data_IF_599354388225
#
_entry.id   IF_599354388225
#
_cell.length_a   1.000
_cell.length_b   1.000
_cell.length_c   1.000
_cell.angle_alpha   90.00
_cell.angle_beta   90.00
_cell.angle_gamma   90.00
#
_symmetry.space_group_name_H-M   'P 1'
#
loop_
_entity.id
_entity.type
_entity.pdbx_description
1 polymer ?
#
# COMPACT_ATOMS: atom_id res chain seq x y z
N UNK A 1 28.47 3.39 11.76
CA UNK A 1 26.68 3.15 11.69
C UNK A 1 26.42 4.86 11.52
N UNK A 2 25.84 4.90 10.59
CA UNK A 2 24.91 6.32 10.81
C UNK A 2 23.50 6.08 10.91
N UNK A 3 22.94 6.14 12.60
CA UNK A 3 21.49 5.71 12.68
C UNK A 3 20.71 6.92 11.33
N UNK A 4 20.32 6.05 10.65
CA UNK A 4 19.04 6.91 10.37
C UNK A 4 18.12 7.33 11.26
N UNK A 5 17.72 7.86 11.21
CA UNK A 5 16.68 9.06 12.64
C UNK A 5 15.78 9.46 11.29
N UNK A 6 14.30 8.37 11.10
CA UNK A 6 13.24 8.88 10.78
C UNK A 6 12.61 9.67 11.03
N UNK A 7 12.44 10.95 10.62
CA UNK A 7 11.86 12.11 10.78
C UNK A 7 10.46 12.03 10.40
N UNK A 8 10.08 11.69 12.41
CA UNK A 8 8.70 11.65 12.78
C UNK A 8 7.55 12.68 12.88
N UNK A 9 8.35 14.53 12.43
CA UNK A 9 7.33 15.08 11.79
C UNK A 9 6.66 14.92 10.28
N UNK A 10 8.05 14.83 9.85
CA UNK A 10 7.54 14.89 8.33
C UNK A 10 6.15 13.48 7.72
N UNK A 11 6.96 12.48 8.75
CA UNK A 11 6.09 10.93 9.33
C UNK A 11 4.56 11.69 9.08
N UNK A 12 4.86 12.33 10.41
CA UNK A 12 2.94 12.45 11.39
C UNK A 12 2.40 13.53 9.98
N UNK A 13 3.17 14.84 9.36
CA UNK A 13 2.34 15.46 8.64
C UNK A 13 1.81 14.90 7.25
N UNK A 14 2.83 14.17 6.51
CA UNK A 14 2.32 12.60 5.25
C UNK A 14 1.29 12.19 5.79
N UNK A 15 0.99 11.60 7.19
CA UNK A 15 -0.38 10.74 7.75
C UNK A 15 -1.30 11.70 7.88
N UNK A 16 -1.08 12.88 8.08
CA UNK A 16 -2.35 13.83 8.79
C UNK A 16 -2.88 14.19 7.28
N UNK A 17 -2.02 14.65 6.31
CA UNK A 17 -2.48 14.81 4.64
C UNK A 17 -3.57 13.76 3.82
N UNK A 18 -3.05 12.72 3.99
CA UNK A 18 -3.31 11.50 3.41
C UNK A 18 -5.05 11.08 4.56
N UNK A 19 -4.72 11.15 5.86
CA UNK A 19 -5.95 10.99 6.25
C UNK A 19 -7.06 12.00 6.34
N UNK A 20 -7.02 13.50 5.70
CA UNK A 20 -7.51 14.40 5.37
C UNK A 20 -8.35 14.04 3.63
N UNK A 21 -7.95 13.53 3.20
CA UNK A 21 -8.08 13.13 1.73
C UNK A 21 -8.66 11.73 1.42
N UNK A 22 -8.64 11.28 2.54
CA UNK A 22 -8.98 9.69 2.36
C UNK A 22 -9.90 9.71 1.92
N UNK A 23 -11.51 10.61 2.17
CA UNK A 23 -12.83 10.04 1.70
C UNK A 23 -13.10 10.96 0.39
N UNK A 24 -11.87 11.47 0.02
CA UNK A 24 -12.41 12.15 -1.57
C UNK A 24 -11.15 11.34 -2.77
N UNK A 25 -10.55 10.62 -1.71
CA UNK A 25 -8.99 10.28 -2.73
C UNK A 25 -9.86 9.37 -4.10
N UNK A 26 -11.19 8.63 -3.47
CA UNK A 26 -10.77 7.62 -4.43
C UNK A 26 -12.04 8.44 -5.55
N UNK A 27 -12.07 9.27 -5.19
CA UNK A 27 -13.52 10.57 -6.28
C UNK A 27 -12.24 10.85 -7.13
N UNK A 28 -11.53 11.70 -6.74
CA UNK A 28 -10.04 12.23 -7.22
C UNK A 28 -9.30 10.82 -8.66
N UNK A 29 -9.15 9.82 -7.84
CA UNK A 29 -8.18 8.99 -8.41
C UNK A 29 -8.72 8.34 -9.59
N UNK A 30 -10.39 8.34 -9.52
CA UNK A 30 -11.12 7.83 -9.89
C UNK A 30 -10.78 7.52 -11.59
N UNK A 31 -10.94 8.92 -12.09
CA UNK A 31 -10.42 9.68 -13.50
C UNK A 31 -8.83 9.61 -13.80
N UNK A 32 -8.14 9.43 -13.02
CA UNK A 32 -6.99 9.12 -13.23
C UNK A 32 -6.37 7.55 -13.64
N UNK A 33 -7.09 6.69 -12.93
CA UNK A 33 -7.15 5.46 -12.61
C UNK A 33 -7.45 4.76 -13.62
N UNK A 34 -7.90 5.01 -14.63
CA UNK A 34 -8.30 4.43 -15.87
C UNK A 34 -7.31 4.52 -16.52
N UNK A 35 -5.88 5.55 -16.01
CA UNK A 35 -4.65 6.00 -16.85
C UNK A 35 -3.87 4.94 -16.64
N UNK A 36 -3.68 4.17 -15.27
CA UNK A 36 -2.76 3.42 -14.36
C UNK A 36 -3.24 2.35 -14.31
N UNK A 37 -4.32 1.63 -14.23
CA UNK A 37 -5.27 0.25 -14.81
C UNK A 37 -4.29 -0.58 -15.38
N UNK A 38 -3.99 -0.61 -16.83
CA UNK A 38 -3.13 -0.87 -17.26
C UNK A 38 -1.50 -1.00 -17.12
N UNK A 39 -1.03 -0.54 -15.92
CA UNK A 39 0.05 -0.37 -15.21
C UNK A 39 -0.08 -0.79 -14.26
N UNK A 40 -0.62 -1.18 -13.20
CA UNK A 40 -1.21 -2.13 -12.65
C UNK A 40 -0.63 -3.27 -12.71
N UNK A 41 -1.83 -3.82 -13.71
CA UNK A 41 -2.15 -5.40 -14.07
C UNK A 41 -0.91 -5.53 -15.18
N UNK A 42 -0.29 -5.08 -15.34
CA UNK A 42 1.32 -5.39 -15.69
C UNK A 42 2.30 -5.40 -14.25
N UNK A 43 2.42 -4.81 -13.90
CA UNK A 43 3.37 -5.14 -12.59
C UNK A 43 3.20 -6.69 -11.50
N UNK A 44 1.55 -6.40 -11.51
CA UNK A 44 1.07 -7.54 -10.63
C UNK A 44 1.65 -9.12 -11.31
N UNK A 45 1.23 -8.76 -13.10
CA UNK A 45 1.74 -10.09 -13.25
C UNK A 45 2.97 -10.05 -14.22
N UNK A 46 4.14 -9.60 -13.03
CA UNK A 46 5.45 -10.03 -12.97
C UNK A 46 5.68 -10.24 -11.60
N UNK A 47 4.70 -10.41 -10.81
CA UNK A 47 4.87 -10.57 -9.46
C UNK A 47 4.89 -12.56 -9.05
N UNK A 48 5.88 -13.02 -8.09
CA UNK A 48 5.75 -14.17 -8.33
C UNK A 48 6.47 -14.95 -7.17
N UNK A 49 5.75 -15.76 -6.43
CA UNK A 49 5.97 -16.46 -5.15
C UNK A 49 4.80 -16.86 -4.31
N UNK A 50 4.92 -17.19 -3.22
CA UNK A 50 3.68 -17.35 -2.49
C UNK A 50 2.71 -16.54 -1.42
N UNK A 51 3.80 -15.35 -0.66
CA UNK A 51 3.84 -14.39 0.31
C UNK A 51 4.27 -13.51 -0.10
N UNK A 52 3.63 -12.33 -0.40
CA UNK A 52 3.89 -11.02 -0.78
C UNK A 52 3.42 -9.45 -0.01
N UNK A 53 4.14 -9.37 -0.02
CA UNK A 53 4.29 -7.86 0.40
C UNK A 53 3.85 -6.63 -0.53
N UNK A 54 2.05 -5.82 0.10
CA UNK A 54 2.48 -4.37 -0.83
C UNK A 54 2.33 -3.10 0.29
N UNK A 55 3.08 -2.51 -0.08
CA UNK A 55 3.75 -1.33 0.81
C UNK A 55 3.31 0.41 0.12
N UNK A 56 2.06 0.56 0.93
CA UNK A 56 1.35 1.71 0.63
C UNK A 56 0.26 1.46 -0.09
N UNK A 57 -0.63 0.60 0.22
CA UNK A 57 -2.03 -0.01 -0.45
C UNK A 57 -2.73 0.95 -0.81
N UNK A 58 -2.69 2.23 0.04
CA UNK A 58 -3.96 3.22 0.39
C UNK A 58 -5.32 2.51 0.09
N UNK A 59 -6.16 3.08 -0.97
CA UNK A 59 -7.77 2.64 -0.93
C UNK A 59 -7.89 0.71 -1.57
N UNK A 60 -6.73 0.55 -2.15
CA UNK A 60 -6.82 -0.79 -2.50
C UNK A 60 -6.61 -0.91 -4.44
N UNK A 61 -6.27 -0.16 -4.98
CA UNK A 61 -6.47 -0.08 -5.80
C UNK A 61 -5.56 -1.34 -6.83
N UNK A 62 -4.91 -2.18 -6.04
CA UNK A 62 -4.34 -2.93 -6.64
C UNK A 62 -4.65 -3.94 -6.70
N UNK A 63 -6.10 -4.06 -5.93
CA UNK A 63 -6.58 -5.59 -5.46
C UNK A 63 -7.33 -5.95 -6.20
N UNK A 64 -7.56 -5.84 -7.18
CA UNK A 64 -8.34 -6.53 -8.55
C UNK A 64 -7.25 -7.13 -9.02
N UNK A 65 -5.88 -6.62 -9.36
CA UNK A 65 -4.56 -7.30 -9.97
C UNK A 65 -3.98 -8.64 -9.03
N UNK A 66 -4.26 -8.53 -7.94
CA UNK A 66 -3.26 -9.63 -6.94
C UNK A 66 -3.68 -10.85 -7.27
N UNK A 67 -2.43 -11.59 -8.13
CA UNK A 67 -2.89 -12.83 -8.48
C UNK A 67 -3.38 -14.00 -7.38
N UNK A 68 -4.15 -14.65 -8.09
CA UNK A 68 -5.11 -15.75 -7.32
C UNK A 68 -3.77 -16.69 -6.15
N UNK A 69 -3.94 -16.80 -5.42
CA UNK A 69 -2.80 -18.54 -4.37
C UNK A 69 -2.27 -17.83 -4.11
N UNK A 70 -1.61 -16.44 -3.89
CA UNK A 70 -0.35 -15.51 -2.98
C UNK A 70 -1.45 -15.13 -1.71
N UNK A 71 -0.79 -15.49 -0.81
CA UNK A 71 -1.03 -14.77 0.23
C UNK A 71 -0.32 -12.90 0.69
N UNK A 72 -1.02 -12.32 0.66
CA UNK A 72 -0.93 -11.04 0.14
C UNK A 72 -1.25 -10.26 1.67
N UNK A 73 -0.11 -9.46 2.44
CA UNK A 73 0.45 -8.73 3.60
C UNK A 73 0.31 -7.27 2.93
N UNK A 74 -0.78 -6.39 3.13
CA UNK A 74 -0.60 -4.87 2.58
C UNK A 74 -0.23 -3.96 3.95
N UNK A 75 0.30 -3.03 3.84
CA UNK A 75 0.39 -2.00 4.35
C UNK A 75 0.41 -0.44 4.63
N UNK A 76 -0.38 0.50 5.21
CA UNK A 76 -0.32 1.97 4.94
C UNK A 76 -0.48 2.33 6.26
N UNK A 77 -0.02 3.74 5.77
CA UNK A 77 0.41 4.99 7.18
C UNK A 77 -0.59 5.30 7.76
N UNK A 78 -1.75 5.32 6.91
CA UNK A 78 -2.91 5.88 7.11
C UNK A 78 -4.48 5.30 7.08
N UNK A 79 -4.65 5.43 8.50
CA UNK A 79 -5.50 4.61 9.26
C UNK A 79 -7.13 5.11 8.07
N UNK A 80 -7.32 6.04 7.87
CA UNK A 80 -8.61 6.48 6.49
C UNK A 80 -8.44 5.48 5.22
N UNK A 81 -7.23 5.56 4.80
CA UNK A 81 -6.54 5.14 3.51
C UNK A 81 -6.92 3.24 3.77
N UNK A 82 -6.67 2.96 5.25
CA UNK A 82 -6.83 1.06 5.29
C UNK A 82 -8.10 1.18 5.36
N UNK A 83 -9.08 2.00 6.00
CA UNK A 83 -10.48 1.96 6.24
C UNK A 83 -11.53 1.60 4.98
N UNK A 84 -10.69 2.35 3.72
CA UNK A 84 -11.72 2.59 2.44
C UNK A 84 -11.06 1.08 1.56
N UNK A 85 -9.55 0.61 1.89
CA UNK A 85 -8.92 -0.03 1.60
C UNK A 85 -9.79 -1.58 1.72
N UNK A 86 -9.90 -1.98 3.22
CA UNK A 86 -10.73 -2.93 4.14
C UNK A 86 -12.13 -3.13 2.89
N UNK A 87 -12.91 -2.24 3.37
CA UNK A 87 -14.29 -2.28 2.45
C UNK A 87 -14.11 -2.41 0.70
N UNK A 88 -13.33 -2.27 0.22
CA UNK A 88 -12.93 -2.80 -0.79
C UNK A 88 -12.42 -4.20 -0.91
N UNK A 89 -11.49 -4.61 -0.23
CA UNK A 89 -10.86 -6.25 0.45
C UNK A 89 -12.33 -7.12 0.26
N UNK A 90 -13.08 -6.77 1.44
CA UNK A 90 -14.34 -7.49 2.04
C UNK A 90 -15.14 -7.98 0.25
N UNK A 91 -15.07 -6.94 -0.43
CA UNK A 91 -16.02 -7.22 -1.76
C UNK A 91 -14.86 -8.32 -2.67
N UNK A 92 -13.42 -8.00 -2.55
CA UNK A 92 -12.65 -8.35 -3.73
C UNK A 92 -11.82 -9.10 -3.10
N UNK A 93 -10.72 -9.40 -2.29
CA UNK A 93 -10.30 -10.23 -1.25
C UNK A 93 -10.43 -9.98 -0.02
N UNK A 94 -11.63 -11.12 0.22
CA UNK A 94 -11.32 -11.15 2.17
C UNK A 94 -10.07 -11.51 3.04
N UNK A 95 -9.50 -12.39 2.15
CA UNK A 95 -8.19 -13.01 2.81
C UNK A 95 -6.93 -11.83 2.53
N UNK A 96 -6.90 -10.74 1.88
CA UNK A 96 -6.11 -9.55 2.08
C UNK A 96 -5.47 -9.36 3.72
N UNK A 97 -4.25 -9.45 4.25
CA UNK A 97 -4.13 -9.21 5.56
C UNK A 97 -3.53 -7.30 5.12
N UNK A 98 -4.47 -6.22 5.80
CA UNK A 98 -4.40 -5.06 6.03
C UNK A 98 -3.68 -4.95 7.19
N UNK A 99 -2.50 -3.90 7.36
CA UNK A 99 -2.26 -3.74 8.51
C UNK A 99 -1.82 -1.91 8.44
N UNK A 100 -1.95 -1.04 9.78
CA UNK A 100 -1.35 0.16 9.87
C UNK A 100 0.57 -0.18 10.10
N UNK A 101 1.10 0.74 8.56
CA UNK A 101 2.81 0.39 8.95
C UNK A 101 3.09 1.39 8.41
N UNK A 102 4.66 1.71 8.73
CA UNK A 102 5.25 2.70 7.91
C UNK A 102 6.37 2.03 6.97
N UNK A 103 6.65 2.73 5.56
CA UNK A 103 7.51 1.90 4.88
C UNK A 103 9.35 1.83 5.45
N UNK A 104 9.21 3.21 5.86
CA UNK A 104 10.59 3.59 6.50
C UNK A 104 11.47 2.24 7.37
N UNK A 105 9.91 2.19 8.41
CA UNK A 105 10.22 0.92 9.46
C UNK A 105 9.98 -0.29 9.35
N UNK A 106 9.62 -1.61 8.47
CA UNK A 106 8.82 -2.78 8.66
C UNK A 106 9.11 -3.23 9.62
N UNK A 107 7.86 -3.61 10.55
CA UNK A 107 8.13 -4.07 11.39
C UNK A 107 7.60 -6.26 11.08
N UNK A 108 8.52 -6.48 10.09
CA UNK A 108 8.24 -7.66 10.04
C UNK A 108 9.57 -8.55 10.16
N UNK A 109 9.71 -9.90 10.15
CA UNK A 109 10.91 -10.73 10.43
C UNK A 109 11.79 -10.70 9.69
N UNK A 110 12.74 -10.51 9.05
CA UNK A 110 13.47 -10.67 7.72
C UNK A 110 13.44 -12.50 6.93
N UNK A 111 12.94 -11.90 5.70
CA UNK A 111 12.75 -13.24 4.42
C UNK A 111 11.41 -13.81 4.48
N UNK A 112 10.42 -12.54 5.33
CA UNK A 112 9.25 -12.72 5.47
C UNK A 112 8.48 -12.44 4.05
N UNK A 113 8.56 -12.75 3.06
CA UNK A 113 8.14 -12.14 2.07
C UNK A 113 9.14 -12.82 0.82
N UNK A 114 8.16 -13.34 -0.76
CA UNK A 114 8.77 -13.42 -1.73
C UNK A 114 9.15 -12.21 -2.38
N UNK A 115 8.30 -11.07 -2.27
CA UNK A 115 8.54 -10.50 -3.22
C UNK A 115 7.55 -9.19 -2.33
N UNK A 116 8.03 -7.70 -2.60
CA UNK A 116 7.18 -6.50 -1.99
C UNK A 116 6.72 -5.57 -3.43
N UNK A 117 5.85 -5.03 -3.00
CA UNK A 117 5.44 -4.20 -4.51
C UNK A 117 4.91 -2.94 -3.84
N UNK A 118 5.50 -1.81 -4.77
CA UNK A 118 4.81 -0.19 -4.28
C UNK A 118 4.55 0.34 -5.55
N UNK A 119 3.04 0.83 -5.53
CA UNK A 119 2.47 1.65 -6.46
C UNK A 119 2.70 2.88 -5.80
N UNK A 120 3.04 3.93 -6.78
CA UNK A 120 3.04 5.82 -5.93
C UNK A 120 3.31 5.81 -4.64
N UNK A 121 4.28 5.06 -4.30
CA UNK A 121 4.16 5.31 -2.57
C UNK A 121 5.50 6.36 -2.76
N UNK A 122 7.32 5.97 -2.96
CA UNK A 122 7.91 6.74 -2.34
C UNK A 122 7.97 8.03 -3.03
N UNK A 123 7.49 8.85 -3.85
CA UNK A 123 7.05 10.05 -4.10
C UNK A 123 6.91 11.06 -2.83
N UNK A 124 6.29 10.13 -1.58
CA UNK A 124 5.05 10.60 -0.10
C UNK A 124 5.99 9.93 0.93
N UNK A 125 7.20 9.52 0.69
CA UNK A 125 7.82 8.67 1.95
C UNK A 125 8.67 9.96 1.78
N UNK A 126 9.18 10.33 3.22
CA UNK A 126 10.39 11.32 3.60
C UNK A 126 11.97 10.91 3.36
N UNK A 127 11.85 9.15 3.80
CA UNK A 127 13.04 8.83 3.83
C UNK A 127 12.19 6.94 3.06
N UNK A 128 12.76 7.16 1.32
CA UNK A 128 12.37 6.04 0.83
C UNK A 128 13.68 4.69 0.95
#
# INVERSE_FOLDING_TARGET
MTTMTIDAHATALTRTRYQRLSPFYDLMEGMAEFRYDPWRKKLWSLVSGSKVLEVGVGTGKNMPHYPKGIQITAIDLTPGMLDVARRHAEKLRPNVDLRLGDAQSLEFPDSSFDAAVATFVFCSVPDP
#
